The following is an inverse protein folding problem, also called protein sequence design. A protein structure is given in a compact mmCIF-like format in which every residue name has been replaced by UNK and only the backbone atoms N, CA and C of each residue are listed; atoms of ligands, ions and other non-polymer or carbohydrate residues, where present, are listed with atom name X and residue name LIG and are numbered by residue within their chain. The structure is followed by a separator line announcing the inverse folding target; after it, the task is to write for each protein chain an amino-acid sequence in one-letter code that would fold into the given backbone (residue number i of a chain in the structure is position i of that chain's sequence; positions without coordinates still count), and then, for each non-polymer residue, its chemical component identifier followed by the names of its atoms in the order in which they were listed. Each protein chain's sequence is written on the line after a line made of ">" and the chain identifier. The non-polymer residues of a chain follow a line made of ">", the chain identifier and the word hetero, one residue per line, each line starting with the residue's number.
data_IF_207799574945
#
_entry.id   IF_207799574945
#
_cell.length_a   1.000
_cell.length_b   1.000
_cell.length_c   1.000
_cell.angle_alpha   90.00
_cell.angle_beta   90.00
_cell.angle_gamma   90.00
#
_symmetry.space_group_name_H-M   'P 1'
#
loop_
_entity.id
_entity.type
_entity.pdbx_description
1 polymer ?
#
# COMPACT_ATOMS: atom_id res chain seq x y z
N UNK A 1 1.74 12.26 -81.54
CA UNK A 1 1.01 11.13 -81.59
C UNK A 1 2.12 10.22 -80.97
N UNK A 2 1.11 9.26 -80.04
CA UNK A 2 1.45 7.86 -79.11
C UNK A 2 2.65 7.89 -78.38
N UNK A 3 2.46 7.13 -76.81
CA UNK A 3 1.54 7.04 -76.08
C UNK A 3 1.94 6.85 -74.61
N UNK A 4 0.77 6.54 -73.78
CA UNK A 4 0.69 5.29 -72.89
C UNK A 4 1.54 5.79 -71.14
N UNK A 5 0.33 6.37 -70.69
CA UNK A 5 0.06 6.20 -69.21
C UNK A 5 0.80 4.46 -68.58
N UNK A 6 1.46 4.45 -67.64
CA UNK A 6 1.23 3.40 -66.48
C UNK A 6 1.60 3.67 -64.96
N UNK A 7 0.21 3.88 -64.42
CA UNK A 7 0.37 3.58 -62.98
C UNK A 7 0.83 2.32 -62.27
N UNK A 8 0.74 1.91 -61.01
CA UNK A 8 1.02 1.10 -60.25
C UNK A 8 2.48 0.68 -59.70
N UNK A 9 2.65 0.65 -58.43
CA UNK A 9 3.88 0.03 -57.44
C UNK A 9 3.76 0.38 -56.42
N UNK A 10 2.83 0.27 -55.40
CA UNK A 10 2.78 -0.64 -54.36
C UNK A 10 3.25 -0.25 -53.37
N UNK A 11 2.70 -0.25 -52.26
CA UNK A 11 3.09 0.37 -50.52
C UNK A 11 3.95 -1.01 -49.95
N UNK A 12 5.24 -0.60 -49.31
CA UNK A 12 5.49 -1.23 -48.34
C UNK A 12 5.54 -0.69 -47.33
N UNK A 13 4.55 0.00 -46.52
CA UNK A 13 4.75 0.40 -45.29
C UNK A 13 5.25 -0.83 -44.23
N UNK A 14 6.08 -0.79 -43.96
CA UNK A 14 6.80 -1.81 -42.81
C UNK A 14 6.55 -1.44 -41.60
N UNK A 15 5.07 -2.02 -41.78
CA UNK A 15 4.68 -2.05 -39.85
C UNK A 15 5.00 -3.05 -39.25
N UNK A 16 6.42 -2.84 -38.70
CA UNK A 16 6.84 -3.56 -37.67
C UNK A 16 5.98 -3.09 -36.36
N UNK A 17 4.76 -3.71 -36.04
CA UNK A 17 4.29 -4.28 -35.16
C UNK A 17 5.70 -5.07 -34.54
N UNK A 18 6.45 -4.60 -33.92
CA UNK A 18 6.94 -5.38 -32.75
C UNK A 18 5.66 -6.26 -31.72
N UNK A 19 5.37 -7.21 -31.82
CA UNK A 19 4.87 -8.06 -30.31
C UNK A 19 5.73 -7.63 -29.05
N UNK A 20 5.39 -6.28 -28.45
CA UNK A 20 5.73 -5.86 -27.20
C UNK A 20 4.49 -7.54 -26.78
N UNK A 21 5.50 -7.98 -26.07
CA UNK A 21 5.01 -9.05 -25.24
C UNK A 21 5.05 -8.28 -23.76
N UNK A 22 3.52 -7.85 -23.96
CA UNK A 22 3.56 -7.00 -22.14
C UNK A 22 3.47 -8.24 -21.56
N UNK A 23 4.57 -8.44 -20.84
CA UNK A 23 4.59 -9.34 -19.45
C UNK A 23 3.97 -8.70 -18.48
N UNK A 24 2.82 -8.95 -17.97
CA UNK A 24 1.53 -8.06 -17.45
C UNK A 24 2.31 -8.17 -16.00
N UNK A 25 2.19 -6.85 -15.55
CA UNK A 25 2.59 -6.17 -14.27
C UNK A 25 2.01 -6.19 -12.84
N UNK A 26 2.10 -6.33 -12.52
CA UNK A 26 1.23 -6.03 -10.84
C UNK A 26 1.01 -3.91 -10.79
N UNK A 27 -0.26 -4.18 -10.71
CA UNK A 27 -0.76 -2.53 -10.18
C UNK A 27 -1.55 -2.95 -9.18
N UNK A 28 -1.51 -1.75 -8.12
CA UNK A 28 -2.12 -2.56 -6.85
C UNK A 28 -2.46 -0.84 -6.05
N UNK A 29 -3.78 -0.70 -5.95
CA UNK A 29 -4.24 0.01 -5.17
C UNK A 29 -4.36 -0.01 -3.61
N UNK A 30 -3.72 1.11 -3.12
CA UNK A 30 -4.08 0.89 -1.20
C UNK A 30 -5.41 1.90 -0.83
N UNK A 31 -5.98 1.17 0.25
CA UNK A 31 -6.63 2.06 0.88
C UNK A 31 -5.95 2.10 1.95
N UNK A 32 -6.66 3.38 2.75
CA UNK A 32 -6.15 3.24 3.91
C UNK A 32 -6.99 3.79 5.20
N UNK A 33 -6.88 3.69 6.47
CA UNK A 33 -7.97 3.93 7.37
C UNK A 33 -6.95 4.54 8.79
N UNK A 34 -7.43 5.43 9.05
CA UNK A 34 -6.41 6.31 10.01
C UNK A 34 -7.02 6.08 11.16
N UNK A 35 -8.38 7.33 11.01
CA UNK A 35 -9.28 7.14 12.03
C UNK A 35 -9.11 6.71 13.48
N UNK A 36 -8.24 5.56 13.47
CA UNK A 36 -8.30 4.63 15.14
C UNK A 36 -7.27 5.13 15.37
N UNK A 37 -5.94 6.13 14.90
CA UNK A 37 -4.69 6.08 15.18
C UNK A 37 -4.43 6.83 16.09
N UNK A 38 -4.92 6.91 17.66
CA UNK A 38 -4.49 7.50 18.55
C UNK A 38 -3.63 6.55 19.90
N UNK A 39 -3.38 7.42 20.54
CA UNK A 39 -2.69 6.44 21.97
C UNK A 39 -3.10 7.36 23.10
N UNK A 40 -3.59 7.51 24.15
CA UNK A 40 -4.19 8.73 25.18
C UNK A 40 -2.97 8.39 26.48
N UNK A 41 -2.56 9.19 27.02
CA UNK A 41 -1.47 9.01 28.14
C UNK A 41 -2.09 10.03 29.04
N UNK A 42 -2.43 9.45 30.07
CA UNK A 42 -3.26 9.97 31.41
C UNK A 42 -1.90 9.88 32.95
N UNK A 43 -1.70 11.55 33.06
CA UNK A 43 -0.63 11.70 34.23
C UNK A 43 -1.44 11.59 35.02
N UNK A 44 -0.62 10.88 36.25
CA UNK A 44 -1.07 10.83 37.58
C UNK A 44 0.06 11.39 38.32
N UNK A 45 -0.94 11.88 39.99
CA UNK A 45 0.34 12.30 41.04
C UNK A 45 -0.70 11.97 41.98
N UNK A 46 0.41 11.45 42.83
CA UNK A 46 0.01 10.53 44.02
C UNK A 46 0.00 11.71 45.17
N UNK A 47 -0.36 11.76 46.43
CA UNK A 47 -0.34 12.76 47.15
C UNK A 47 1.11 12.53 47.58
N UNK A 48 1.80 12.05 47.78
CA UNK A 48 3.52 12.30 47.30
C UNK A 48 4.23 12.89 46.61
N UNK A 49 3.41 13.18 45.34
CA UNK A 49 3.94 14.24 43.99
C UNK A 49 4.62 13.00 43.27
N UNK A 50 4.71 12.17 43.36
CA UNK A 50 5.44 11.29 42.55
C UNK A 50 3.89 10.75 41.19
N UNK A 51 4.94 11.09 40.07
CA UNK A 51 4.19 10.78 39.33
C UNK A 51 4.25 9.66 38.31
N UNK A 52 3.28 9.27 37.69
CA UNK A 52 2.61 8.46 36.99
C UNK A 52 2.27 8.48 35.79
N UNK A 53 2.18 7.33 34.74
CA UNK A 53 1.06 7.44 33.54
C UNK A 53 0.54 6.23 33.05
N UNK A 54 -0.82 6.23 32.96
CA UNK A 54 -1.90 5.22 32.89
C UNK A 54 -1.38 5.42 30.92
N UNK A 55 -1.21 4.29 29.73
CA UNK A 55 -1.09 4.68 28.80
C UNK A 55 -2.01 3.71 28.12
N UNK A 56 -2.92 4.20 27.19
CA UNK A 56 -4.21 3.07 26.59
C UNK A 56 -3.53 2.57 25.79
N UNK A 57 -3.90 1.42 24.83
CA UNK A 57 -4.01 0.82 23.84
C UNK A 57 -3.68 1.72 22.60
N UNK A 58 -2.68 1.61 22.02
CA UNK A 58 -2.67 2.19 20.59
C UNK A 58 -3.34 2.17 19.35
N UNK A 59 -3.94 2.88 19.17
CA UNK A 59 -5.30 2.37 17.69
C UNK A 59 -4.31 2.09 16.70
N UNK A 60 -4.75 1.38 15.64
CA UNK A 60 -3.56 0.93 14.36
C UNK A 60 -4.04 1.80 13.27
N UNK A 61 -2.84 2.10 12.30
CA UNK A 61 -4.15 2.62 10.33
C UNK A 61 -3.82 1.45 9.69
N UNK A 62 -4.70 1.09 8.93
CA UNK A 62 -5.00 -0.33 8.77
C UNK A 62 -4.55 0.38 6.96
N UNK A 63 -3.98 -0.78 6.46
CA UNK A 63 -4.05 -0.85 4.65
C UNK A 63 -4.57 -2.11 4.25
N UNK A 64 -5.32 -2.14 2.88
CA UNK A 64 -6.13 -3.03 2.42
C UNK A 64 -5.21 -2.58 0.80
N UNK A 65 -4.76 -3.76 0.21
CA UNK A 65 -4.25 -3.59 -0.97
C UNK A 65 -5.42 -4.41 -1.89
N UNK A 66 -5.47 -4.14 -2.90
CA UNK A 66 -6.25 -4.60 -4.49
C UNK A 66 -5.29 -4.05 -5.63
N UNK A 67 -5.37 -5.90 -6.28
CA UNK A 67 -4.65 -5.43 -7.53
C UNK A 67 -6.02 -5.04 -8.54
N UNK A 68 -5.00 -4.23 -9.15
CA UNK A 68 -6.33 -3.36 -10.56
C UNK A 68 -6.79 -4.66 -11.83
N UNK A 69 -7.82 -3.70 -12.63
CA UNK A 69 -7.87 -5.34 -13.47
C UNK A 69 -6.87 -5.21 -14.24
N UNK A 70 -6.52 -6.81 -15.04
CA UNK A 70 -5.25 -6.63 -15.55
C UNK A 70 -3.88 -7.01 -14.80
N UNK A 71 -4.03 -7.23 -13.46
CA UNK A 71 -2.73 -6.92 -13.04
C UNK A 71 -2.58 -8.40 -12.65
N UNK A 72 -0.96 -8.68 -12.54
CA UNK A 72 -1.19 -10.11 -11.92
C UNK A 72 -0.52 -9.95 -10.16
N UNK A 73 -0.87 -11.10 -9.69
CA UNK A 73 -0.96 -11.40 -8.17
C UNK A 73 0.62 -10.94 -7.63
N UNK A 74 0.72 -10.45 -6.41
CA UNK A 74 1.56 -9.80 -5.64
C UNK A 74 1.87 -10.19 -4.51
N UNK A 75 2.96 -10.17 -3.31
CA UNK A 75 3.00 -10.32 -2.04
C UNK A 75 3.80 -8.85 -1.65
N UNK A 76 2.98 -7.62 -0.69
CA UNK A 76 3.89 -6.99 -0.25
C UNK A 76 4.92 -7.40 0.94
N UNK A 77 6.12 -7.04 0.91
CA UNK A 77 6.94 -7.79 1.45
C UNK A 77 7.52 -6.48 2.57
N UNK A 78 7.42 -5.38 2.37
CA UNK A 78 7.34 -4.53 3.27
C UNK A 78 6.95 -3.01 2.91
N UNK A 79 7.50 -1.93 3.40
CA UNK A 79 7.51 -0.73 4.04
C UNK A 79 8.44 0.01 4.33
N UNK A 80 8.76 0.97 3.51
CA UNK A 80 9.71 2.19 4.36
C UNK A 80 8.78 3.69 4.59
N UNK A 81 9.17 4.39 5.55
CA UNK A 81 8.51 5.22 5.79
C UNK A 81 9.56 6.53 5.39
N UNK A 82 9.24 7.16 4.41
CA UNK A 82 9.72 8.32 3.69
C UNK A 82 9.70 9.58 4.38
N UNK A 83 8.67 10.28 4.88
CA UNK A 83 8.64 11.62 5.24
C UNK A 83 7.78 11.25 6.86
N UNK A 84 8.54 11.68 8.01
CA UNK A 84 7.44 11.55 9.87
C UNK A 84 8.03 12.55 10.39
N UNK A 85 6.74 13.68 10.44
CA UNK A 85 6.75 14.77 10.73
C UNK A 85 6.01 14.86 11.98
N UNK A 86 6.48 14.40 13.08
CA UNK A 86 6.30 14.77 14.43
C UNK A 86 5.74 16.27 14.85
N UNK A 87 4.85 17.05 15.27
CA UNK A 87 4.45 18.43 15.56
C UNK A 87 5.55 19.13 14.77
N UNK A 88 5.31 18.99 13.44
CA UNK A 88 6.00 19.90 11.98
C UNK A 88 7.85 19.74 11.93
N UNK A 89 8.25 18.79 12.82
CA UNK A 89 9.90 18.82 12.46
C UNK A 89 9.97 17.05 12.08
N UNK A 90 10.43 17.01 11.11
CA UNK A 90 10.80 15.89 10.37
C UNK A 90 12.14 14.92 11.59
N UNK A 91 11.52 13.86 11.64
CA UNK A 91 12.08 12.64 12.06
C UNK A 91 12.33 11.77 11.56
N UNK A 92 12.14 11.72 10.01
CA UNK A 92 12.44 10.60 9.55
C UNK A 92 13.67 10.21 9.61
N UNK A 93 13.98 8.95 9.41
CA UNK A 93 15.35 8.30 8.90
C UNK A 93 15.93 8.75 7.99
N UNK A 94 17.63 8.91 7.92
CA UNK A 94 18.48 9.28 6.74
C UNK A 94 19.46 8.65 7.03
N UNK A 95 19.93 7.66 6.28
CA UNK A 95 19.28 7.04 4.91
C UNK A 95 17.69 6.08 5.15
N UNK A 96 16.73 6.48 4.75
CA UNK A 96 15.42 5.99 4.80
C UNK A 96 15.80 3.85 4.64
N UNK A 97 15.27 3.46 6.22
CA UNK A 97 15.53 1.84 5.99
C UNK A 97 14.05 1.39 5.65
N UNK A 98 14.06 0.27 5.00
CA UNK A 98 12.71 -0.54 4.25
C UNK A 98 12.76 -1.37 5.59
N UNK A 99 11.61 -1.78 6.11
CA UNK A 99 10.93 -2.47 6.64
C UNK A 99 10.54 -3.99 6.06
N UNK A 100 11.15 -5.06 5.85
CA UNK A 100 10.87 -6.19 4.89
C UNK A 100 10.32 -6.96 5.79
N UNK A 101 9.33 -7.10 6.57
CA UNK A 101 8.64 -8.29 7.70
C UNK A 101 7.16 -8.85 7.18
N UNK A 102 7.10 -8.02 5.83
CA UNK A 102 5.31 -8.03 5.58
C UNK A 102 5.42 -9.49 4.94
N UNK A 103 3.85 -10.07 5.11
CA UNK A 103 3.90 -10.82 3.99
C UNK A 103 2.15 -10.70 3.06
N UNK A 104 1.99 -9.88 2.54
CA UNK A 104 0.57 -9.84 2.80
C UNK A 104 -0.15 -9.97 1.01
N UNK A 105 -0.54 -11.38 0.64
CA UNK A 105 -0.87 -12.11 -0.43
C UNK A 105 -1.91 -10.85 -0.65
N UNK A 106 -1.52 -10.33 -2.26
CA UNK A 106 -2.32 -9.22 -3.02
C UNK A 106 -3.25 -10.14 -4.38
N UNK A 107 -3.94 -10.72 -4.14
CA UNK A 107 -4.48 -11.86 -5.61
C UNK A 107 -4.71 -10.73 -6.57
N UNK A 108 -4.75 -11.43 -8.01
CA UNK A 108 -4.56 -11.36 -8.94
C UNK A 108 -5.73 -9.93 -9.67
N UNK A 109 -5.19 -9.19 -10.40
CA UNK A 109 -6.72 -8.54 -11.24
C UNK A 109 -7.37 -9.44 -12.23
N UNK A 110 -7.20 -10.35 -12.42
CA UNK A 110 -7.51 -11.16 -13.43
C UNK A 110 -8.71 -12.27 -13.01
N UNK A 111 -9.96 -12.77 -13.89
CA UNK A 111 -10.48 -13.68 -13.55
C UNK A 111 -10.37 -14.45 -15.00
N UNK A 112 -11.38 -16.03 -14.85
CA UNK A 112 -11.31 -16.79 -15.71
C UNK A 112 -12.31 -17.65 -15.43
N UNK A 113 -13.41 -17.95 -16.61
CA UNK A 113 -14.75 -19.35 -16.55
C UNK A 113 -14.12 -20.48 -15.49
N UNK A 114 -12.90 -20.75 -16.05
CA UNK A 114 -12.78 -21.90 -14.64
C UNK A 114 -12.75 -21.59 -12.95
N UNK A 115 -12.72 -20.57 -12.90
CA UNK A 115 -12.90 -19.62 -11.20
C UNK A 115 -14.45 -19.56 -11.20
N UNK A 116 -15.47 -19.39 -12.12
CA UNK A 116 -16.66 -19.01 -11.79
C UNK A 116 -17.64 -20.12 -11.58
N UNK A 117 -16.86 -21.75 -11.45
CA UNK A 117 -17.50 -22.87 -10.99
C UNK A 117 -17.64 -23.38 -9.15
N UNK A 118 -16.49 -22.58 -8.73
CA UNK A 118 -16.72 -22.67 -7.47
C UNK A 118 -16.80 -21.98 -6.46
N UNK A 119 -18.00 -21.07 -6.80
CA UNK A 119 -18.81 -20.43 -5.73
C UNK A 119 -18.64 -19.24 -5.06
N UNK A 120 -17.79 -18.57 -5.30
CA UNK A 120 -17.35 -17.25 -4.29
C UNK A 120 -16.74 -16.42 -4.80
N UNK A 121 -16.50 -14.98 -5.24
CA UNK A 121 -15.68 -14.31 -5.64
C UNK A 121 -14.20 -14.25 -5.34
N UNK A 122 -14.23 -14.49 -3.74
CA UNK A 122 -13.18 -14.60 -2.97
C UNK A 122 -12.28 -15.91 -3.53
N UNK A 123 -12.75 -17.20 -3.78
CA UNK A 123 -12.25 -18.25 -4.47
C UNK A 123 -12.07 -18.03 -6.04
N UNK A 124 -12.25 -17.35 -6.42
CA UNK A 124 -12.26 -17.03 -7.70
C UNK A 124 -10.85 -16.19 -7.97
N UNK A 125 -10.50 -15.09 -6.56
CA UNK A 125 -8.86 -14.35 -6.67
C UNK A 125 -7.84 -14.87 -6.51
N UNK A 126 -8.04 -16.69 -5.62
CA UNK A 126 -7.10 -17.10 -5.76
C UNK A 126 -6.10 -18.70 -6.46
N UNK A 127 -6.81 -19.17 -7.62
CA UNK A 127 -6.93 -20.33 -8.38
C UNK A 127 -6.05 -19.46 -9.80
N UNK A 128 -5.45 -20.66 -9.82
CA UNK A 128 -4.44 -20.33 -11.08
C UNK A 128 -5.16 -20.27 -12.37
N UNK A 129 -5.06 -19.50 -13.35
CA UNK A 129 -6.04 -19.71 -14.98
C UNK A 129 -4.69 -19.79 -15.81
N UNK A 130 -5.45 -20.52 -16.86
CA UNK A 130 -4.81 -20.35 -18.36
C UNK A 130 -4.59 -19.01 -18.58
N UNK A 131 -3.67 -18.67 -19.09
CA UNK A 131 -3.98 -17.10 -18.88
C UNK A 131 -4.34 -16.70 -20.39
N UNK A 132 -4.85 -17.55 -21.38
CA UNK A 132 -5.23 -17.11 -22.86
C UNK A 132 -6.94 -17.06 -22.69
N UNK A 133 -7.42 -17.40 -21.58
CA UNK A 133 -8.48 -17.63 -20.61
C UNK A 133 -9.27 -16.36 -19.72
N UNK A 134 -8.43 -15.59 -19.75
CA UNK A 134 -7.83 -14.72 -18.33
C UNK A 134 -8.46 -13.03 -18.84
N UNK A 135 -9.93 -12.76 -18.04
CA UNK A 135 -10.23 -12.05 -18.39
C UNK A 135 -9.54 -10.90 -17.37
N UNK A 136 -10.08 -9.14 -17.58
CA UNK A 136 -9.40 -8.70 -16.35
C UNK A 136 -10.89 -7.90 -15.85
N UNK A 137 -10.36 -8.31 -14.22
CA UNK A 137 -11.74 -7.82 -13.69
C UNK A 137 -10.67 -7.37 -12.18
N UNK A 138 -11.66 -6.58 -11.41
CA UNK A 138 -10.88 -5.66 -9.94
C UNK A 138 -10.30 -6.96 -9.36
N UNK A 139 -9.34 -6.62 -8.35
CA UNK A 139 -8.57 -7.92 -7.57
C UNK A 139 -9.54 -7.77 -6.11
N UNK A 140 -10.04 -9.39 -5.87
CA UNK A 140 -10.52 -9.23 -3.89
C UNK A 140 -9.17 -8.34 -3.12
N UNK A 141 -9.94 -7.38 -2.12
CA UNK A 141 -9.14 -6.97 -1.00
C UNK A 141 -8.41 -8.04 -0.44
N UNK A 142 -7.21 -7.33 -0.44
CA UNK A 142 -6.25 -8.59 0.64
C UNK A 142 -6.72 -8.31 2.18
N UNK A 143 -6.16 -9.57 3.12
CA UNK A 143 -6.01 -9.18 4.78
C UNK A 143 -5.49 -7.85 4.65
N UNK A 144 -6.22 -7.44 5.73
CA UNK A 144 -5.52 -5.53 6.46
C UNK A 144 -4.27 -5.77 6.76
N UNK A 145 -3.30 -4.84 6.78
CA UNK A 145 -2.32 -4.73 7.31
C UNK A 145 -2.51 -3.28 8.52
N UNK A 146 -2.15 -3.94 9.76
CA UNK A 146 -2.60 -2.37 10.96
C UNK A 146 -0.88 -2.61 11.18
N UNK A 147 -0.59 -0.98 11.26
CA UNK A 147 0.26 -0.08 11.64
C UNK A 147 0.68 0.67 12.88
N UNK A 148 1.06 0.68 14.20
CA UNK A 148 0.61 1.47 15.48
C UNK A 148 1.72 2.47 15.27
N UNK A 149 1.51 3.26 14.39
CA UNK A 149 2.56 4.84 14.16
C UNK A 149 2.34 5.59 16.10
N UNK A 150 0.90 5.46 16.65
CA UNK A 150 0.46 6.58 17.57
C UNK A 150 1.51 5.85 18.84
N UNK A 151 1.69 4.56 18.77
CA UNK A 151 3.01 3.57 19.89
C UNK A 151 4.12 4.43 20.01
N UNK A 152 4.39 4.81 18.66
CA UNK A 152 6.07 5.55 18.84
C UNK A 152 5.66 7.33 19.46
N UNK A 153 4.26 7.26 19.77
CA UNK A 153 4.18 9.00 20.06
C UNK A 153 4.15 9.04 21.84
N UNK A 154 4.22 7.88 23.24
CA UNK A 154 3.80 7.92 23.95
C UNK A 154 4.98 8.58 25.04
N UNK A 155 5.90 8.62 24.91
CA UNK A 155 7.35 9.17 25.47
C UNK A 155 7.40 10.02 24.84
N UNK A 156 7.13 10.84 23.69
CA UNK A 156 6.98 12.62 23.44
C UNK A 156 5.79 12.95 24.11
N UNK A 157 5.06 12.34 24.34
CA UNK A 157 3.34 12.70 24.94
C UNK A 157 4.20 12.96 26.49
N UNK A 158 4.95 12.17 27.02
CA UNK A 158 5.14 12.00 28.55
C UNK A 158 6.59 13.13 28.63
N UNK A 159 7.17 13.18 27.73
CA UNK A 159 8.25 14.10 28.22
C UNK A 159 7.76 15.40 27.90
N UNK A 160 6.76 15.61 27.00
CA UNK A 160 6.37 16.90 26.72
C UNK A 160 5.17 17.73 27.45
N UNK A 161 4.58 16.40 28.09
CA UNK A 161 3.61 16.70 28.94
C UNK A 161 2.62 17.76 27.95
N UNK A 162 2.27 17.30 27.13
CA UNK A 162 1.49 17.60 26.00
C UNK A 162 1.04 16.39 24.81
N UNK A 163 -0.29 17.03 24.19
CA UNK A 163 -0.61 16.07 23.28
C UNK A 163 0.36 16.44 21.93
N UNK A 164 0.45 15.56 21.23
CA UNK A 164 1.64 15.58 19.73
C UNK A 164 0.68 14.89 18.69
N UNK A 165 1.02 15.04 17.52
CA UNK A 165 0.37 14.89 16.51
C UNK A 165 2.40 14.40 15.51
N UNK A 166 1.47 13.37 14.42
CA UNK A 166 2.68 12.89 13.71
C UNK A 166 1.76 12.65 12.46
N UNK A 167 2.20 13.30 11.19
CA UNK A 167 2.07 13.14 9.59
C UNK A 167 2.95 11.82 9.13
N UNK A 168 2.63 11.18 8.33
CA UNK A 168 3.55 9.87 8.25
C UNK A 168 3.16 9.94 6.40
N UNK A 169 4.61 9.83 5.64
CA UNK A 169 4.15 9.26 4.71
C UNK A 169 5.00 7.68 4.31
N UNK A 170 4.49 6.99 3.66
CA UNK A 170 4.43 5.79 3.53
C UNK A 170 4.88 5.01 2.48
N UNK A 171 5.76 4.20 1.81
CA UNK A 171 5.60 3.00 0.33
C UNK A 171 5.89 2.10 0.86
N UNK A 172 5.27 1.15 0.10
CA UNK A 172 5.22 -0.21 0.36
C UNK A 172 6.28 -0.92 -0.91
N UNK A 173 6.40 -2.15 -0.56
CA UNK A 173 7.30 -2.67 -1.04
C UNK A 173 6.57 -4.07 -1.65
N UNK A 174 6.18 -4.09 -2.91
CA UNK A 174 6.13 -5.22 -3.22
C UNK A 174 6.83 -5.76 -4.16
N UNK A 175 6.73 -7.64 -4.09
CA UNK A 175 7.00 -8.46 -5.20
C UNK A 175 5.55 -9.01 -5.85
N UNK A 176 6.02 -8.87 -7.17
CA UNK A 176 4.93 -9.71 -8.32
C UNK A 176 5.12 -11.07 -8.02
N UNK A 177 4.00 -11.62 -8.76
CA UNK A 177 3.64 -13.26 -9.01
C UNK A 177 5.23 -13.48 -10.00
N UNK A 178 5.99 -12.55 -11.00
CA UNK A 178 7.14 -13.01 -11.72
C UNK A 178 8.72 -12.66 -11.32
N UNK A 179 8.24 -12.34 -9.88
CA UNK A 179 9.59 -12.25 -9.02
C UNK A 179 10.18 -10.54 -8.67
N UNK A 180 9.77 -9.44 -9.45
CA UNK A 180 9.96 -8.85 -10.26
C UNK A 180 9.67 -7.52 -8.20
N UNK A 181 10.43 -7.03 -7.81
CA UNK A 181 10.20 -5.94 -6.56
C UNK A 181 9.56 -4.48 -7.64
N UNK A 182 8.54 -4.15 -7.10
CA UNK A 182 7.90 -3.10 -7.17
C UNK A 182 8.19 -2.06 -5.89
N UNK A 183 7.69 -0.49 -6.34
CA UNK A 183 7.45 0.46 -5.31
C UNK A 183 6.22 0.57 -5.22
N UNK A 184 5.13 0.68 -4.29
CA UNK A 184 3.54 1.15 -4.50
C UNK A 184 3.80 3.03 -4.85
N UNK A 185 2.66 3.39 -5.25
CA UNK A 185 2.67 4.93 -5.53
C UNK A 185 2.85 5.30 -3.26
N UNK A 186 3.41 6.50 -3.18
CA UNK A 186 3.44 6.83 -1.74
C UNK A 186 2.12 6.82 -1.38
N UNK A 187 1.83 6.36 0.03
CA UNK A 187 0.27 6.87 0.75
C UNK A 187 0.84 7.90 1.83
N UNK A 188 0.31 9.26 1.14
CA UNK A 188 1.13 10.28 1.87
C UNK A 188 -0.31 10.72 3.14
N UNK A 189 0.37 11.73 4.37
CA UNK A 189 -0.65 12.53 4.85
C UNK A 189 -1.62 11.24 6.18
N UNK A 190 -0.45 10.34 6.59
CA UNK A 190 -0.98 9.57 7.52
C UNK A 190 -0.95 9.77 8.84
N UNK A 191 -2.28 10.05 9.61
CA UNK A 191 -2.05 10.35 11.15
C UNK A 191 -2.36 9.67 11.79
N UNK A 192 -1.23 10.03 13.05
CA UNK A 192 -1.36 9.51 13.99
C UNK A 192 -1.32 10.79 15.29
N UNK A 193 -1.79 10.24 16.29
CA UNK A 193 -2.15 11.17 17.25
C UNK A 193 -1.51 10.30 19.04
N UNK A 194 -1.17 11.27 19.67
CA UNK A 194 -0.15 11.13 20.95
C UNK A 194 -1.49 12.07 22.12
N UNK A 195 -2.54 11.63 22.78
CA UNK A 195 -3.02 12.54 23.32
C UNK A 195 -2.90 12.32 25.12
N UNK A 196 -2.44 13.66 25.54
CA UNK A 196 -2.20 13.80 26.57
C UNK A 196 -3.24 14.18 27.56
N UNK A 197 -3.55 14.04 29.01
CA UNK A 197 -4.72 13.92 29.39
C UNK A 197 -4.06 14.15 31.05
N UNK A 198 -3.96 15.50 31.79
CA UNK A 198 -3.43 15.66 32.81
C UNK A 198 -4.41 16.55 33.57
N UNK A 199 -4.72 16.17 34.65
CA UNK A 199 -5.26 17.39 35.65
C UNK A 199 -3.94 18.30 36.18
N UNK A 200 -3.71 19.48 36.02
CA UNK A 200 -2.66 20.42 36.34
C UNK A 200 -2.86 20.64 37.66
#
# INVERSE_FOLDING_TARGET
>A
MKHFLKWLGAAALLTSCSNLSLVPTADIGVATSDAGSAVTVVRKVDDEGKVSYDVSEAGPVEFTFTARPGSIAANIVGYKITRYLVDGQDLAEDPVVPNMKQNIYVASGYTCEERRTEGTAEAAGLASCVFSKAEAAPGVPSQTLSLNFAAGLVELVKANNSSVSAEIDIVFIARDANGKQIELPVVSGVVARGIFQGTL
#
